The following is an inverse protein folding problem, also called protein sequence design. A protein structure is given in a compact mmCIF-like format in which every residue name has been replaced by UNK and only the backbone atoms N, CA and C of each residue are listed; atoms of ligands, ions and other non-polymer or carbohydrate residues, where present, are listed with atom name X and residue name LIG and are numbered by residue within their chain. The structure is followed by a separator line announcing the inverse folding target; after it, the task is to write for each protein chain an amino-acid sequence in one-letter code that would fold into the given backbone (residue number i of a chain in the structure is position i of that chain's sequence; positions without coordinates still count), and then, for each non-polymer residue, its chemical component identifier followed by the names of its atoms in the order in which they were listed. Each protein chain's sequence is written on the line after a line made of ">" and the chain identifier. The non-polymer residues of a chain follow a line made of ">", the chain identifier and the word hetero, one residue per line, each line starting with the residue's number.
data_IF_744010312998
#
_entry.id   IF_744010312998
#
_cell.length_a   1.000
_cell.length_b   1.000
_cell.length_c   1.000
_cell.angle_alpha   90.00
_cell.angle_beta   90.00
_cell.angle_gamma   90.00
#
_symmetry.space_group_name_H-M   'P 1'
#
loop_
_entity.id
_entity.type
_entity.pdbx_description
1 polymer ?
#
# COMPACT_ATOMS: atom_id res chain seq x y z
N UNK A 1 38.63 17.79 37.74
CA UNK A 1 37.24 18.75 38.20
C UNK A 1 37.52 18.88 36.54
N UNK A 2 35.71 17.77 35.93
CA UNK A 2 35.51 18.34 34.41
C UNK A 2 34.24 19.51 34.28
N UNK A 3 34.42 20.08 33.81
CA UNK A 3 33.32 21.37 33.49
C UNK A 3 32.26 20.70 33.09
N UNK A 4 31.47 20.58 33.40
CA UNK A 4 29.89 20.44 33.13
C UNK A 4 29.47 21.35 31.67
N UNK A 5 29.10 20.96 30.74
CA UNK A 5 28.62 21.33 28.95
C UNK A 5 27.37 21.71 29.83
N UNK A 6 26.63 22.56 29.75
CA UNK A 6 24.86 22.91 29.99
C UNK A 6 24.47 22.80 29.00
N UNK A 7 23.56 22.21 28.28
CA UNK A 7 22.71 21.17 27.34
C UNK A 7 21.54 21.95 27.76
N UNK A 8 21.23 23.25 27.04
CA UNK A 8 19.89 23.56 27.49
C UNK A 8 18.83 23.08 26.04
N UNK A 9 18.53 22.14 27.38
CA UNK A 9 17.09 21.35 26.66
C UNK A 9 16.00 22.37 26.46
N UNK A 10 15.73 22.61 24.90
CA UNK A 10 15.15 23.93 24.44
C UNK A 10 13.17 22.95 24.98
N UNK A 11 12.54 23.33 25.60
CA UNK A 11 10.99 22.91 26.02
C UNK A 11 10.53 23.11 24.56
N UNK A 12 10.35 22.07 24.09
CA UNK A 12 9.23 21.69 22.62
C UNK A 12 8.52 22.10 22.78
N UNK A 13 7.18 22.28 24.32
CA UNK A 13 6.06 22.48 24.13
C UNK A 13 5.34 23.56 23.60
N UNK A 14 5.90 25.12 24.05
CA UNK A 14 5.49 26.06 23.91
C UNK A 14 5.35 26.77 22.51
N UNK A 15 6.83 25.80 21.59
CA UNK A 15 7.01 26.08 20.16
C UNK A 15 5.64 25.28 19.62
N UNK A 16 5.73 24.16 19.93
CA UNK A 16 4.33 23.55 19.73
C UNK A 16 3.31 23.97 19.64
N UNK A 17 2.28 24.45 20.57
CA UNK A 17 1.62 24.61 20.67
C UNK A 17 1.59 26.30 19.87
N UNK A 18 2.40 27.05 19.59
CA UNK A 18 2.44 28.37 18.78
C UNK A 18 2.19 27.81 17.57
N UNK A 19 2.71 26.84 17.00
CA UNK A 19 2.49 26.11 15.59
C UNK A 19 1.16 25.62 15.49
N UNK A 20 0.67 24.60 16.43
CA UNK A 20 -0.63 24.67 15.82
C UNK A 20 -1.60 25.60 15.81
N UNK A 21 -1.64 26.86 16.94
CA UNK A 21 -2.35 27.93 16.38
C UNK A 21 -2.30 28.59 15.22
N UNK A 22 -1.05 28.65 14.88
CA UNK A 22 -0.53 29.30 14.08
C UNK A 22 -1.24 28.52 12.84
N UNK A 23 -1.04 27.23 12.40
CA UNK A 23 -2.01 26.51 11.57
C UNK A 23 -3.04 26.73 11.53
N UNK A 24 -4.16 26.57 13.11
CA UNK A 24 -5.49 26.29 12.26
C UNK A 24 -5.96 27.57 12.11
N UNK A 25 -4.86 29.07 12.29
CA UNK A 25 -5.24 30.29 11.75
C UNK A 25 -5.34 30.15 10.73
N UNK A 26 -4.31 29.59 9.85
CA UNK A 26 -4.29 29.43 8.72
C UNK A 26 -5.09 28.80 7.46
N UNK A 27 -5.79 27.97 8.26
CA UNK A 27 -6.39 27.13 7.87
C UNK A 27 -7.68 27.48 7.97
N UNK A 28 -8.23 28.19 9.18
CA UNK A 28 -9.58 29.50 9.13
C UNK A 28 -9.11 30.31 7.97
N UNK A 29 -8.28 30.79 7.10
CA UNK A 29 -8.21 31.80 6.65
C UNK A 29 -8.39 31.72 5.20
N UNK A 30 -8.12 30.26 4.89
CA UNK A 30 -8.28 29.18 3.52
C UNK A 30 -9.37 29.00 3.52
N UNK A 31 -10.12 28.60 4.48
CA UNK A 31 -11.69 28.43 4.56
C UNK A 31 -12.53 29.14 4.33
N UNK A 32 -12.22 30.55 4.49
CA UNK A 32 -13.09 31.63 4.23
C UNK A 32 -12.41 32.21 3.19
N UNK A 33 -11.90 31.99 2.23
CA UNK A 33 -10.89 32.30 1.08
C UNK A 33 -11.88 32.12 -0.42
N UNK A 34 -12.79 33.09 -0.78
CA UNK A 34 -13.54 32.90 -1.86
C UNK A 34 -12.94 32.40 -3.09
N UNK A 35 -11.66 32.92 -3.17
CA UNK A 35 -10.81 32.56 -4.21
C UNK A 35 -10.50 30.34 -4.67
N UNK A 36 -10.69 30.26 -3.60
CA UNK A 36 -10.28 29.01 -3.53
C UNK A 36 -11.95 28.45 -4.00
N UNK A 37 -11.61 26.88 -4.53
CA UNK A 37 -12.68 26.33 -5.07
C UNK A 37 -13.61 25.50 -3.56
N UNK A 38 -14.84 25.71 -3.77
CA UNK A 38 -15.65 25.38 -2.43
C UNK A 38 -15.42 23.52 -2.18
N UNK A 39 -14.91 22.99 -3.68
CA UNK A 39 -14.95 21.37 -3.13
C UNK A 39 -13.35 21.50 -2.76
N UNK A 40 -12.57 22.41 -2.78
CA UNK A 40 -10.97 21.96 -2.18
C UNK A 40 -10.95 22.93 -0.54
N UNK A 41 -12.12 24.00 -0.55
CA UNK A 41 -12.20 24.01 0.56
C UNK A 41 -13.32 22.62 1.38
N UNK A 42 -13.88 22.08 0.88
CA UNK A 42 -14.70 21.40 1.58
C UNK A 42 -13.65 20.10 1.94
N UNK A 43 -12.45 19.60 0.99
CA UNK A 43 -11.64 18.39 1.64
C UNK A 43 -10.67 19.51 2.75
N UNK A 44 -10.01 20.00 2.59
CA UNK A 44 -9.25 21.09 3.17
C UNK A 44 -10.35 20.96 5.16
N UNK A 45 -11.71 20.70 4.46
CA UNK A 45 -12.35 20.91 6.36
C UNK A 45 -11.80 19.90 6.54
N UNK A 46 -12.11 18.38 6.01
CA UNK A 46 -12.78 17.16 5.84
C UNK A 46 -11.45 16.49 6.81
N UNK A 47 -10.15 17.10 6.10
CA UNK A 47 -8.83 16.91 6.89
C UNK A 47 -8.62 17.31 7.87
N UNK A 48 -9.00 18.45 8.02
CA UNK A 48 -9.13 18.95 9.47
C UNK A 48 -9.68 17.94 10.16
N UNK A 49 -10.55 18.00 10.07
CA UNK A 49 -11.77 17.12 10.75
C UNK A 49 -10.83 15.83 11.38
N UNK A 50 -10.42 15.31 9.87
CA UNK A 50 -9.59 13.83 10.33
C UNK A 50 -8.71 13.77 11.65
N UNK A 51 -7.84 14.80 11.58
CA UNK A 51 -7.12 15.69 12.35
C UNK A 51 -7.67 15.82 13.74
N UNK A 52 -8.63 16.67 13.91
CA UNK A 52 -9.68 16.57 14.80
C UNK A 52 -10.38 15.94 15.70
N UNK A 53 -10.63 14.20 14.73
CA UNK A 53 -11.92 12.97 14.93
C UNK A 53 -11.09 12.12 16.16
N UNK A 54 -10.39 12.77 17.28
CA UNK A 54 -10.52 12.52 18.71
C UNK A 54 -11.70 12.92 19.40
N UNK A 55 -12.51 13.98 18.38
CA UNK A 55 -13.55 14.50 19.34
C UNK A 55 -15.04 14.41 18.47
N UNK A 56 -16.08 13.87 19.10
CA UNK A 56 -17.01 13.38 18.55
C UNK A 56 -17.83 15.30 17.47
N UNK A 57 -18.10 15.01 16.24
CA UNK A 57 -18.63 15.82 15.34
C UNK A 57 -19.89 15.10 14.50
N UNK A 58 -21.11 15.92 14.43
CA UNK A 58 -22.40 15.36 13.73
C UNK A 58 -22.52 15.29 12.51
N UNK A 59 -22.79 14.58 12.01
CA UNK A 59 -23.33 14.30 10.23
C UNK A 59 -24.13 15.29 9.83
N UNK A 60 -23.88 16.09 8.94
CA UNK A 60 -24.49 16.59 8.31
C UNK A 60 -25.31 15.94 7.12
N UNK A 61 -27.03 16.28 7.80
CA UNK A 61 -27.88 15.01 6.63
C UNK A 61 -28.05 15.96 5.01
N UNK A 62 -27.73 16.07 4.40
CA UNK A 62 -27.77 17.15 3.14
C UNK A 62 -27.12 16.74 2.12
N UNK A 63 -26.71 15.49 2.02
CA UNK A 63 -25.83 14.98 1.01
C UNK A 63 -26.12 13.33 0.37
N UNK A 64 -27.25 13.15 1.41
CA UNK A 64 -27.42 11.27 1.48
C UNK A 64 -28.38 11.09 0.47
N UNK A 65 -28.85 12.14 -0.86
CA UNK A 65 -30.16 11.96 -1.68
C UNK A 65 -29.97 11.89 -2.60
N UNK A 66 -28.84 11.29 -3.52
CA UNK A 66 -28.78 11.23 -4.67
C UNK A 66 -27.96 9.90 -5.34
N UNK A 67 -28.21 8.58 -5.02
CA UNK A 67 -27.90 7.30 -5.60
C UNK A 67 -29.43 6.67 -5.36
N UNK A 68 -29.68 6.57 -6.55
CA UNK A 68 -30.30 5.03 -6.96
C UNK A 68 -30.32 4.12 -7.77
N UNK A 69 -30.36 2.62 -7.48
CA UNK A 69 -29.75 1.55 -7.78
C UNK A 69 -30.09 0.80 -9.18
N UNK A 70 -29.13 0.90 -10.32
CA UNK A 70 -29.42 -0.05 -11.06
C UNK A 70 -29.44 -1.58 -11.39
N UNK A 71 -30.59 -2.33 -11.51
CA UNK A 71 -30.69 -3.35 -11.36
C UNK A 71 -29.70 -4.47 -12.13
N UNK A 72 -29.41 -5.78 -11.36
CA UNK A 72 -29.03 -6.77 -11.65
C UNK A 72 -29.04 -7.83 -13.15
N UNK A 73 -28.78 -8.15 -14.14
CA UNK A 73 -28.84 -9.22 -15.11
C UNK A 73 -28.05 -10.21 -14.85
N UNK A 74 -28.51 -11.73 -14.39
CA UNK A 74 -27.68 -12.94 -14.41
C UNK A 74 -27.70 -13.51 -15.63
N UNK A 75 -26.67 -14.23 -15.99
CA UNK A 75 -26.38 -14.64 -17.36
C UNK A 75 -25.52 -15.52 -16.72
N UNK A 76 -25.88 -17.05 -16.50
CA UNK A 76 -25.03 -18.30 -16.35
C UNK A 76 -24.14 -18.94 -17.18
N UNK A 77 -22.85 -18.94 -16.86
CA UNK A 77 -21.66 -19.69 -17.32
C UNK A 77 -21.14 -21.08 -16.79
N UNK A 78 -21.15 -21.91 -17.81
CA UNK A 78 -20.74 -23.48 -16.89
C UNK A 78 -18.91 -23.22 -16.95
N UNK A 79 -19.07 -23.96 -16.00
CA UNK A 79 -17.53 -24.52 -15.23
C UNK A 79 -16.87 -25.06 -16.26
N UNK A 80 -15.78 -25.16 -16.61
CA UNK A 80 -14.52 -26.11 -16.78
C UNK A 80 -13.94 -26.47 -15.73
N UNK A 81 -13.95 -28.07 -15.12
CA UNK A 81 -12.86 -28.46 -14.16
C UNK A 81 -11.17 -28.53 -14.86
N UNK A 82 -10.65 -27.86 -13.87
CA UNK A 82 -9.08 -28.10 -14.15
C UNK A 82 -8.37 -28.55 -12.36
N UNK A 83 -7.77 -29.37 -12.39
CA UNK A 83 -6.98 -29.86 -11.13
C UNK A 83 -5.90 -28.46 -10.41
N UNK A 84 -5.89 -27.97 -9.16
CA UNK A 84 -4.90 -27.10 -8.90
C UNK A 84 -3.39 -27.98 -9.47
N UNK A 85 -2.64 -27.50 -9.00
CA UNK A 85 -1.35 -28.34 -8.81
C UNK A 85 -0.69 -27.41 -7.82
N UNK A 86 0.17 -28.33 -6.72
CA UNK A 86 0.66 -28.59 -5.41
C UNK A 86 1.21 -27.19 -5.36
N UNK A 87 0.72 -26.23 -3.89
CA UNK A 87 1.02 -25.09 -3.93
C UNK A 87 2.56 -25.12 -3.70
N UNK A 88 3.53 -24.01 -3.39
CA UNK A 88 4.59 -23.83 -2.88
C UNK A 88 4.52 -23.78 -1.41
N UNK A 89 5.54 -24.12 -0.47
CA UNK A 89 5.28 -23.59 0.98
C UNK A 89 5.82 -22.09 1.59
N UNK A 90 4.61 -22.15 2.00
CA UNK A 90 5.15 -20.40 3.45
C UNK A 90 6.38 -20.58 3.69
N UNK A 91 7.40 -19.85 3.35
CA UNK A 91 8.48 -19.86 3.92
C UNK A 91 8.74 -19.50 5.77
N UNK A 92 7.84 -18.24 5.63
CA UNK A 92 8.09 -17.25 7.01
C UNK A 92 6.83 -16.29 7.55
N UNK A 93 6.37 -17.12 7.98
CA UNK A 93 5.35 -16.27 8.94
C UNK A 93 5.49 -16.17 10.59
N UNK A 94 5.86 -14.51 10.92
CA UNK A 94 5.97 -14.20 12.12
C UNK A 94 4.68 -14.69 12.91
N UNK A 95 4.30 -15.74 14.10
CA UNK A 95 3.23 -15.74 14.76
C UNK A 95 2.98 -14.39 15.90
N UNK A 96 1.73 -13.91 15.35
CA UNK A 96 0.65 -13.45 16.53
C UNK A 96 0.60 -14.10 17.36
N UNK A 97 0.34 -13.34 18.51
CA UNK A 97 0.19 -14.07 19.75
C UNK A 97 -1.60 -14.36 19.93
N UNK A 98 -2.54 -15.45 20.02
CA UNK A 98 -3.44 -15.36 19.94
C UNK A 98 -4.47 -14.62 20.39
N UNK A 99 -5.77 -14.38 19.68
CA UNK A 99 -6.60 -13.48 19.45
C UNK A 99 -7.53 -13.25 20.99
N UNK A 100 -7.00 -12.08 21.79
CA UNK A 100 -7.85 -12.11 23.15
C UNK A 100 -9.09 -11.64 22.68
N UNK A 101 -10.80 -11.72 22.93
CA UNK A 101 -11.76 -11.43 22.23
C UNK A 101 -12.17 -10.80 23.17
N UNK A 102 -11.32 -10.25 24.06
CA UNK A 102 -11.58 -8.38 24.87
C UNK A 102 -10.80 -7.30 24.48
N UNK A 103 -10.17 -7.69 22.78
CA UNK A 103 -8.85 -6.69 22.47
C UNK A 103 -9.65 -5.17 22.15
N UNK A 104 -9.05 -4.53 22.66
CA UNK A 104 -8.74 -2.95 22.65
C UNK A 104 -8.34 -2.62 21.08
N UNK A 105 -9.20 -2.15 20.61
CA UNK A 105 -8.02 -1.57 19.25
C UNK A 105 -6.48 -1.48 19.20
N UNK A 106 -5.82 -2.29 18.42
CA UNK A 106 -4.14 -2.54 19.09
C UNK A 106 -3.79 -1.26 18.70
N UNK A 107 -3.45 -0.69 20.03
CA UNK A 107 -2.64 0.65 19.57
C UNK A 107 -1.65 0.71 18.49
N UNK A 108 -0.66 -0.31 17.83
CA UNK A 108 0.08 -0.08 16.76
C UNK A 108 -0.29 -1.87 16.14
N UNK A 109 -0.14 -1.32 14.98
CA UNK A 109 -0.06 -2.54 13.92
C UNK A 109 1.49 -2.91 13.06
N UNK A 110 1.70 -4.29 13.91
CA UNK A 110 2.99 -4.69 13.25
C UNK A 110 3.12 -4.22 12.12
N UNK A 111 4.73 -3.83 11.71
CA UNK A 111 4.87 -4.52 9.90
C UNK A 111 5.23 -5.16 9.76
N UNK A 112 4.00 -7.02 10.31
CA UNK A 112 4.03 -7.96 9.92
C UNK A 112 3.63 -8.36 8.61
N UNK A 113 4.30 -9.31 8.13
CA UNK A 113 3.63 -10.04 6.40
C UNK A 113 4.33 -11.38 6.28
N UNK A 114 3.93 -11.82 5.27
CA UNK A 114 3.37 -12.55 4.55
C UNK A 114 4.58 -12.78 3.61
N UNK A 115 5.72 -13.82 3.66
CA UNK A 115 6.41 -14.11 1.95
C UNK A 115 6.67 -15.31 1.75
N UNK A 116 6.17 -15.57 0.61
CA UNK A 116 6.47 -16.80 -0.02
C UNK A 116 7.04 -16.73 -1.29
N UNK A 117 8.37 -17.73 -1.71
CA UNK A 117 9.35 -17.63 -2.61
C UNK A 117 8.87 -18.77 -3.54
N UNK A 118 9.29 -18.82 -4.58
CA UNK A 118 9.28 -19.50 -6.01
C UNK A 118 7.24 -19.68 -6.20
N UNK A 119 7.00 -18.45 -5.78
CA UNK A 119 5.17 -18.24 -6.19
C UNK A 119 4.90 -18.39 -7.28
N UNK A 120 5.27 -18.34 -8.27
CA UNK A 120 4.60 -18.81 -10.00
C UNK A 120 5.99 -19.94 -10.18
N UNK A 121 5.42 -20.48 -10.73
CA UNK A 121 6.15 -21.56 -11.94
C UNK A 121 7.92 -20.94 -12.47
N UNK A 122 8.66 -21.48 -12.87
CA UNK A 122 9.55 -20.70 -13.68
C UNK A 122 9.10 -20.18 -15.30
N UNK A 123 8.06 -20.73 -15.68
CA UNK A 123 7.33 -20.32 -16.90
C UNK A 123 6.77 -19.36 -16.59
N UNK A 124 5.87 -19.41 -15.45
CA UNK A 124 4.96 -18.30 -15.07
C UNK A 124 5.61 -16.68 -15.03
N UNK A 125 6.80 -17.01 -13.81
CA UNK A 125 7.63 -15.88 -13.96
C UNK A 125 8.72 -15.19 -15.12
N UNK A 126 8.99 -16.08 -15.72
CA UNK A 126 9.69 -15.79 -17.22
C UNK A 126 8.46 -15.19 -17.89
N UNK A 127 7.41 -15.47 -18.32
CA UNK A 127 6.25 -14.87 -18.91
C UNK A 127 5.71 -13.34 -18.73
N UNK A 128 5.73 -13.49 -16.94
CA UNK A 128 5.43 -11.83 -17.09
C UNK A 128 6.66 -10.78 -17.41
N UNK A 129 8.09 -11.32 -17.05
CA UNK A 129 9.17 -10.56 -17.54
C UNK A 129 9.27 -10.45 -18.72
N UNK A 130 8.90 -11.27 -19.55
CA UNK A 130 8.47 -10.92 -21.06
C UNK A 130 7.16 -9.96 -21.59
N UNK A 131 6.28 -10.29 -20.95
CA UNK A 131 4.66 -9.03 -20.62
C UNK A 131 5.52 -7.81 -20.19
N UNK A 132 6.17 -7.84 -19.28
CA UNK A 132 6.85 -6.16 -19.07
C UNK A 132 7.94 -5.34 -20.39
N UNK A 133 8.82 -6.38 -20.56
CA UNK A 133 9.51 -5.89 -21.68
C UNK A 133 8.83 -5.57 -23.20
N UNK A 134 7.90 -6.67 -23.59
CA UNK A 134 7.45 -6.66 -24.90
C UNK A 134 6.67 -5.46 -25.10
N UNK A 135 5.65 -5.08 -23.66
CA UNK A 135 4.90 -4.00 -23.24
C UNK A 135 5.65 -2.71 -22.74
N UNK A 136 6.60 -2.34 -22.69
CA UNK A 136 7.80 -1.24 -22.13
C UNK A 136 7.35 0.30 -23.09
N UNK A 137 6.82 0.67 -24.15
CA UNK A 137 5.96 1.46 -24.78
C UNK A 137 4.82 1.69 -24.14
N UNK A 138 4.33 0.81 -23.59
CA UNK A 138 2.53 1.31 -22.98
C UNK A 138 2.78 1.48 -21.10
N UNK A 139 4.09 1.42 -20.82
CA UNK A 139 4.28 2.30 -19.41
C UNK A 139 3.88 3.26 -19.39
N UNK A 140 3.29 3.92 -18.20
CA UNK A 140 3.08 5.19 -18.32
C UNK A 140 3.93 5.81 -16.99
N UNK A 141 4.48 7.14 -16.18
CA UNK A 141 4.79 7.55 -15.16
C UNK A 141 3.61 7.08 -13.86
N UNK A 142 4.16 7.23 -12.74
CA UNK A 142 3.28 7.07 -11.71
C UNK A 142 2.59 8.01 -11.05
N UNK A 143 1.56 8.35 -10.56
CA UNK A 143 1.75 9.46 -9.74
C UNK A 143 0.55 9.02 -8.08
N UNK A 144 1.03 9.82 -7.07
CA UNK A 144 0.39 9.57 -6.10
C UNK A 144 -1.73 10.45 -5.99
N UNK A 145 -2.05 9.89 -5.04
CA UNK A 145 -3.47 10.41 -4.68
C UNK A 145 -3.77 12.11 -4.77
N UNK A 146 -2.61 12.50 -3.77
CA UNK A 146 -1.82 13.91 -3.50
C UNK A 146 -1.67 14.63 -4.56
N UNK A 147 -0.74 13.89 -5.82
CA UNK A 147 -0.21 14.65 -7.06
C UNK A 147 1.32 15.36 -6.04
N UNK A 148 1.55 14.55 -4.83
CA UNK A 148 2.76 15.08 -4.28
C UNK A 148 3.64 14.56 -5.58
N UNK A 149 4.77 15.72 -5.58
CA UNK A 149 5.64 16.08 -6.58
C UNK A 149 7.10 15.30 -5.30
N UNK A 150 7.85 14.20 -6.34
CA UNK A 150 8.76 13.87 -5.74
C UNK A 150 8.56 12.76 -4.62
N UNK A 151 7.22 12.25 -4.75
CA UNK A 151 6.88 11.00 -3.74
C UNK A 151 7.16 9.81 -4.05
N UNK A 152 6.89 9.33 -5.18
CA UNK A 152 6.83 8.42 -6.10
C UNK A 152 7.25 8.26 -7.83
N UNK A 153 8.77 7.88 -7.88
CA UNK A 153 9.02 7.78 -8.98
C UNK A 153 9.06 5.92 -9.77
N UNK A 154 8.10 5.65 -9.93
CA UNK A 154 7.86 4.61 -10.82
C UNK A 154 6.95 4.62 -12.51
N UNK A 155 6.81 4.09 -13.01
CA UNK A 155 6.05 3.27 -13.97
C UNK A 155 4.96 2.18 -14.04
N UNK A 156 4.02 2.60 -14.30
CA UNK A 156 3.01 1.28 -14.43
C UNK A 156 2.40 0.97 -15.86
N UNK A 157 2.40 -0.65 -15.76
CA UNK A 157 1.11 -0.75 -16.75
C UNK A 157 0.06 -1.01 -16.25
N UNK A 158 -0.83 -0.85 -16.74
CA UNK A 158 -2.87 -1.29 -16.45
C UNK A 158 -2.86 -2.75 -16.93
N UNK A 159 -3.93 -3.99 -16.33
CA UNK A 159 -3.73 -5.13 -16.33
C UNK A 159 -4.79 -5.27 -17.97
N UNK A 160 -5.29 -4.34 -18.49
CA UNK A 160 -5.88 -4.30 -19.58
C UNK A 160 -4.83 -4.75 -20.80
N UNK A 161 -3.03 -4.30 -20.55
CA UNK A 161 -2.39 -4.90 -21.15
C UNK A 161 -1.71 -6.27 -21.17
N UNK A 162 -2.22 -6.50 -19.68
CA UNK A 162 -2.35 -8.51 -19.28
C UNK A 162 -2.86 -8.91 -18.98
N UNK A 163 -4.08 -9.37 -19.34
CA UNK A 163 -5.23 -9.98 -18.36
C UNK A 163 -5.20 -11.01 -18.40
N UNK A 164 -4.83 -11.90 -18.98
CA UNK A 164 -4.50 -13.69 -18.86
C UNK A 164 -4.23 -13.40 -17.82
N UNK A 165 -2.91 -12.86 -17.23
CA UNK A 165 -2.07 -13.18 -16.95
C UNK A 165 -2.74 -12.41 -15.22
N UNK A 166 -3.58 -11.27 -15.47
CA UNK A 166 -4.46 -10.89 -13.86
C UNK A 166 -4.87 -12.17 -13.87
N UNK A 167 -5.75 -12.38 -14.66
CA UNK A 167 -6.59 -13.68 -13.76
C UNK A 167 -6.07 -15.06 -13.37
N UNK A 168 -4.68 -15.32 -13.76
CA UNK A 168 -3.97 -16.50 -13.37
C UNK A 168 -3.72 -15.88 -11.58
N UNK A 169 -3.19 -14.92 -11.61
CA UNK A 169 -3.11 -14.49 -10.39
C UNK A 169 -3.65 -13.92 -9.38
N UNK A 170 -4.33 -13.60 -9.97
CA UNK A 170 -6.26 -13.24 -8.98
C UNK A 170 -6.35 -14.54 -8.99
N UNK A 171 -6.44 -15.27 -9.36
CA UNK A 171 -7.50 -17.08 -8.74
C UNK A 171 -6.67 -17.46 -7.64
N UNK A 172 -4.90 -17.15 -7.67
CA UNK A 172 -4.46 -17.64 -7.22
C UNK A 172 -4.26 -17.24 -5.55
N UNK A 173 -4.02 -15.50 -5.74
CA UNK A 173 -4.12 -14.84 -4.26
C UNK A 173 -6.01 -14.94 -3.73
N UNK A 174 -6.97 -15.23 -4.74
CA UNK A 174 -7.92 -15.43 -4.09
C UNK A 174 -8.24 -16.62 -3.52
N UNK A 175 -7.02 -17.92 -3.93
CA UNK A 175 -7.61 -19.49 -3.48
C UNK A 175 -6.72 -19.45 -2.30
N UNK A 176 -5.76 -18.10 -1.72
CA UNK A 176 -4.80 -18.28 -0.68
C UNK A 176 -5.54 -17.53 0.00
N UNK A 177 -6.68 -16.75 0.19
CA UNK A 177 -6.94 -15.99 0.70
C UNK A 177 -6.87 -15.96 2.46
N UNK A 178 -8.06 -16.69 2.73
CA UNK A 178 -7.80 -17.44 4.28
C UNK A 178 -6.44 -17.92 4.87
N UNK A 179 -5.38 -18.70 4.01
CA UNK A 179 -4.21 -18.92 4.59
C UNK A 179 -3.40 -17.43 5.09
N UNK A 180 -3.43 -17.18 3.84
CA UNK A 180 -3.12 -15.16 4.06
C UNK A 180 -3.50 -14.69 5.52
N UNK A 181 -4.99 -14.70 5.75
CA UNK A 181 -5.64 -13.98 6.76
C UNK A 181 -5.04 -14.56 8.50
N UNK A 182 -5.34 -15.91 7.95
CA UNK A 182 -4.67 -16.25 9.46
C UNK A 182 -3.26 -16.54 9.43
N UNK A 183 -2.20 -15.88 8.85
CA UNK A 183 -0.53 -16.29 8.82
C UNK A 183 -0.50 -14.72 9.31
N UNK A 184 -1.47 -13.30 8.83
CA UNK A 184 -1.02 -12.74 9.35
C UNK A 184 -2.13 -11.97 10.56
N UNK A 185 -2.86 -12.78 11.11
CA UNK A 185 -3.83 -12.89 12.05
C UNK A 185 -4.94 -11.75 11.67
N UNK A 186 -5.24 -11.45 10.68
CA UNK A 186 -6.39 -10.04 10.21
C UNK A 186 -7.75 -10.80 10.20
N UNK A 187 -8.84 -10.01 10.50
CA UNK A 187 -9.97 -10.52 10.67
C UNK A 187 -10.53 -11.16 8.91
N UNK A 188 -11.19 -12.21 9.13
CA UNK A 188 -11.84 -12.33 7.97
C UNK A 188 -12.92 -11.63 6.95
N UNK A 189 -12.97 -11.51 5.88
CA UNK A 189 -13.54 -10.52 4.75
C UNK A 189 -13.96 -11.26 3.37
N UNK A 190 -14.59 -10.57 2.90
CA UNK A 190 -14.98 -11.41 1.38
C UNK A 190 -14.08 -10.88 0.55
N UNK A 191 -13.83 -11.08 -0.59
CA UNK A 191 -12.77 -10.13 -1.46
C UNK A 191 -14.14 -9.91 -2.65
N UNK A 192 -14.45 -8.64 -2.40
CA UNK A 192 -15.37 -7.79 -3.61
C UNK A 192 -14.19 -7.49 -5.12
N UNK A 193 -13.04 -6.70 -4.52
CA UNK A 193 -12.35 -6.34 -5.49
C UNK A 193 -11.23 -6.58 -5.44
N UNK A 194 -10.30 -7.35 -6.46
CA UNK A 194 -8.89 -7.02 -6.61
C UNK A 194 -8.31 -6.04 -7.77
N UNK A 195 -7.15 -5.31 -6.87
CA UNK A 195 -6.61 -4.71 -7.79
C UNK A 195 -4.97 -4.85 -8.60
N UNK A 196 -4.87 -4.86 -9.43
CA UNK A 196 -3.74 -5.22 -9.86
C UNK A 196 -2.87 -4.50 -10.73
N UNK A 197 -1.60 -4.15 -10.96
CA UNK A 197 -0.57 -2.83 -11.01
C UNK A 197 0.79 -3.71 -11.55
N UNK A 198 1.45 -3.76 -12.83
CA UNK A 198 2.72 -4.04 -13.19
C UNK A 198 3.46 -2.42 -13.04
N UNK A 199 4.52 -2.30 -12.44
CA UNK A 199 5.34 -1.77 -11.85
C UNK A 199 6.99 -1.66 -12.34
N UNK A 200 7.39 -0.50 -12.72
CA UNK A 200 8.93 -0.88 -13.16
C UNK A 200 9.55 0.63 -12.52
N UNK A 201 10.64 0.04 -11.90
CA UNK A 201 11.76 0.69 -10.79
C UNK A 201 12.83 1.05 -11.34
N UNK A 202 13.53 1.73 -12.11
CA UNK A 202 14.61 2.13 -12.83
C UNK A 202 16.15 2.55 -11.78
N UNK A 203 16.85 2.77 -12.14
CA UNK A 203 17.66 3.12 -11.40
C UNK A 203 17.45 5.19 -10.74
N UNK A 204 17.53 5.31 -9.36
CA UNK A 204 16.90 5.94 -8.99
C UNK A 204 15.64 6.24 -8.07
N UNK A 205 14.94 5.64 -8.85
CA UNK A 205 13.23 5.52 -8.55
C UNK A 205 13.44 4.83 -7.18
N UNK A 206 12.11 5.28 -6.66
CA UNK A 206 11.47 5.15 -5.15
C UNK A 206 10.38 5.23 -4.77
N UNK A 207 9.68 5.13 -3.67
CA UNK A 207 8.46 5.43 -3.06
C UNK A 207 8.34 5.81 -1.96
N UNK A 208 8.13 7.04 -1.40
CA UNK A 208 8.12 7.54 0.06
C UNK A 208 7.38 6.67 0.70
N UNK A 209 7.42 6.42 2.65
CA UNK A 209 6.24 6.27 3.71
C UNK A 209 5.17 6.61 3.42
N UNK A 210 4.37 5.25 3.18
CA UNK A 210 2.89 5.47 2.74
C UNK A 210 2.14 4.77 3.35
N UNK A 211 0.40 4.73 3.53
CA UNK A 211 0.17 3.39 3.64
C UNK A 211 -0.68 2.67 2.09
N UNK A 212 -1.92 1.67 1.90
CA UNK A 212 -2.33 1.64 1.15
C UNK A 212 -3.67 1.84 1.40
N UNK A 213 -4.36 2.10 2.68
CA UNK A 213 -5.24 1.94 3.35
C UNK A 213 -5.65 3.61 4.08
N UNK A 214 -5.88 4.30 2.68
CA UNK A 214 -6.39 6.18 3.51
C UNK A 214 -7.27 6.31 2.62
N UNK A 215 -8.37 7.53 3.46
CA UNK A 215 -8.78 8.02 2.76
C UNK A 215 -10.14 7.26 1.76
N UNK A 216 -9.92 7.66 0.35
CA UNK A 216 -11.13 6.96 -0.46
C UNK A 216 -10.24 5.34 -0.22
N UNK A 217 -9.59 4.85 -0.43
CA UNK A 217 -9.32 3.38 -0.63
C UNK A 217 -8.84 2.57 0.90
N UNK A 218 -9.82 2.73 1.96
CA UNK A 218 -9.82 2.43 3.00
C UNK A 218 -10.51 1.08 2.87
N UNK A 219 -11.31 0.39 1.83
CA UNK A 219 -11.65 -0.51 1.74
C UNK A 219 -10.54 -1.69 1.25
N UNK A 220 -9.02 -0.99 0.69
CA UNK A 220 -7.74 -2.38 1.15
C UNK A 220 -7.69 -2.94 2.47
N UNK A 221 -7.78 -4.21 2.29
CA UNK A 221 -7.22 -5.11 3.38
C UNK A 221 -6.61 -5.43 3.55
N UNK A 222 -5.94 -5.75 1.78
CA UNK A 222 -4.99 -6.57 2.08
C UNK A 222 -3.87 -6.14 0.64
N UNK A 223 -2.58 -5.99 0.83
CA UNK A 223 -1.60 -5.77 -0.33
C UNK A 223 -0.55 -6.51 -0.63
N UNK A 224 -0.58 -7.00 -1.46
CA UNK A 224 0.49 -7.56 -1.85
C UNK A 224 1.72 -7.22 -3.34
N UNK A 225 2.52 -7.91 -3.31
CA UNK A 225 4.02 -7.31 -4.37
C UNK A 225 4.56 -8.73 -4.22
N UNK A 226 4.27 -8.85 -5.57
CA UNK A 226 5.06 -9.58 -6.25
C UNK A 226 6.53 -9.08 -7.06
N UNK A 227 7.59 -10.09 -6.88
CA UNK A 227 9.14 -9.37 -7.24
C UNK A 227 9.29 -10.09 -8.32
N UNK A 228 9.56 -9.37 -9.81
CA UNK A 228 10.34 -10.33 -10.80
C UNK A 228 11.31 -9.52 -11.28
N UNK A 229 12.36 -10.60 -12.28
CA UNK A 229 13.72 -9.09 -12.58
C UNK A 229 14.08 -10.25 -13.72
N UNK A 230 14.66 -9.56 -14.67
CA UNK A 230 15.64 -10.38 -15.24
C UNK A 230 16.88 -10.90 -14.08
N UNK A 231 17.46 -12.12 -14.75
CA UNK A 231 18.36 -12.83 -13.99
C UNK A 231 20.23 -13.31 -14.37
N UNK A 232 21.03 -12.59 -14.09
CA UNK A 232 21.23 -12.59 -12.81
C UNK A 232 20.48 -10.90 -12.49
N UNK A 233 20.27 -10.46 -11.01
CA UNK A 233 19.45 -9.42 -10.61
C UNK A 233 20.55 -8.01 -10.95
N UNK A 234 19.94 -7.55 -11.41
CA UNK A 234 20.67 -6.86 -12.55
C UNK A 234 20.85 -4.84 -11.36
N UNK A 235 19.91 -4.95 -10.47
CA UNK A 235 20.17 -4.20 -9.72
C UNK A 235 19.93 -4.30 -7.95
N UNK A 236 20.65 -2.91 -7.12
CA UNK A 236 20.78 -3.14 -5.84
C UNK A 236 19.91 -1.93 -4.90
N UNK A 237 19.87 -2.37 -3.72
CA UNK A 237 18.69 -1.57 -3.33
C UNK A 237 16.98 -2.03 -3.17
N UNK A 238 16.14 -0.77 -3.52
CA UNK A 238 14.83 -1.22 -3.75
C UNK A 238 13.95 -2.07 -2.52
N UNK A 239 14.61 -2.09 -1.68
CA UNK A 239 13.64 -3.03 -0.88
C UNK A 239 12.25 -2.45 -0.34
N UNK A 240 11.52 -3.04 0.23
CA UNK A 240 10.51 -3.25 0.52
C UNK A 240 10.62 -2.70 2.24
N UNK A 241 10.31 -1.76 2.92
CA UNK A 241 10.86 -1.19 3.93
C UNK A 241 9.62 -1.26 4.56
N UNK A 242 9.26 -2.17 5.66
CA UNK A 242 7.67 -2.07 6.75
C UNK A 242 8.01 -1.32 8.35
N UNK A 243 7.30 -0.98 8.43
CA UNK A 243 7.32 0.14 10.01
C UNK A 243 5.96 -0.43 10.54
N UNK A 244 6.27 -0.10 11.62
CA UNK A 244 5.17 -0.35 12.92
C UNK A 244 4.56 1.14 13.19
N UNK A 245 2.75 1.02 12.39
CA UNK A 245 2.19 1.69 12.37
C UNK A 245 1.43 1.94 13.56
N UNK A 246 1.37 3.23 13.65
CA UNK A 246 0.11 4.00 15.26
C UNK A 246 -1.13 3.40 14.62
N UNK A 247 -2.26 2.67 15.18
CA UNK A 247 -3.42 2.19 14.85
C UNK A 247 -4.46 3.89 14.77
N UNK A 248 -3.98 4.15 15.47
CA UNK A 248 -5.06 5.42 15.62
C UNK A 248 -5.13 6.43 14.58
N UNK A 249 -3.80 7.06 14.53
CA UNK A 249 -3.54 7.81 13.71
C UNK A 249 -2.46 7.57 11.74
N UNK A 250 -2.32 6.22 11.87
CA UNK A 250 -1.89 6.42 10.54
C UNK A 250 -0.58 6.13 10.51
N UNK A 251 0.55 6.92 11.01
CA UNK A 251 1.77 7.01 11.10
C UNK A 251 2.61 5.86 11.49
N UNK A 252 3.76 6.11 11.12
CA UNK A 252 5.50 5.43 11.55
C UNK A 252 5.13 5.85 13.25
N UNK A 253 4.84 4.50 13.73
CA UNK A 253 4.87 4.66 15.48
C UNK A 253 5.97 4.99 16.43
N UNK A 254 7.64 4.02 15.37
CA UNK A 254 8.55 4.33 15.71
C UNK A 254 9.60 3.64 14.67
N UNK A 255 10.91 4.42 14.58
CA UNK A 255 11.85 4.29 13.70
C UNK A 255 12.38 2.93 13.15
N UNK A 256 11.99 2.12 14.27
CA UNK A 256 12.56 0.60 13.97
C UNK A 256 11.74 0.18 12.57
N UNK A 257 12.07 -0.53 11.75
CA UNK A 257 11.90 -1.16 10.22
C UNK A 257 12.37 -2.69 9.73
N UNK A 258 11.80 -3.66 9.32
CA UNK A 258 11.85 -4.52 8.58
C UNK A 258 12.47 -4.43 6.95
N UNK A 259 13.04 -4.41 6.53
CA UNK A 259 13.53 -4.67 4.96
C UNK A 259 13.35 -5.92 4.22
N UNK A 260 12.43 -6.10 3.51
CA UNK A 260 12.14 -7.39 2.77
C UNK A 260 13.27 -7.26 1.32
N UNK A 261 13.75 -7.74 1.20
CA UNK A 261 14.75 -7.63 -0.40
C UNK A 261 13.90 -8.29 -1.31
N UNK A 262 14.04 -7.57 -2.47
CA UNK A 262 13.11 -8.02 -3.80
C UNK A 262 14.34 -9.00 -4.63
N UNK A 263 13.72 -10.25 -3.99
CA UNK A 263 14.41 -11.45 -4.95
C UNK A 263 13.35 -11.87 -5.48
N UNK A 264 13.88 -12.46 -7.11
CA UNK A 264 13.05 -12.98 -8.03
C UNK A 264 11.75 -14.26 -7.63
N UNK A 265 10.85 -13.78 -8.17
CA UNK A 265 9.50 -14.93 -7.52
C UNK A 265 9.22 -15.02 -6.46
N UNK A 266 9.59 -14.18 -5.96
CA UNK A 266 8.75 -13.77 -4.06
C UNK A 266 8.01 -12.81 -4.04
N UNK A 267 6.98 -13.29 -3.68
CA UNK A 267 5.71 -12.64 -3.48
C UNK A 267 5.45 -12.19 -1.53
N UNK A 268 5.20 -11.07 -0.93
CA UNK A 268 5.15 -10.95 0.37
C UNK A 268 3.53 -10.01 0.20
N UNK A 269 2.62 -10.14 0.96
CA UNK A 269 1.79 -10.10 1.31
C UNK A 269 1.52 -9.32 2.77
N UNK A 270 0.54 -8.18 2.94
CA UNK A 270 0.74 -7.15 4.41
C UNK A 270 -0.65 -6.90 4.71
N UNK A 271 -1.10 -6.20 5.76
CA UNK A 271 -1.88 -5.22 6.10
C UNK A 271 -1.83 -4.19 5.65
N UNK A 272 -3.06 -3.78 4.73
CA UNK A 272 -2.83 -2.32 3.72
C UNK A 272 -2.40 -1.17 4.90
N UNK A 273 -2.52 -0.99 6.01
CA UNK A 273 -2.36 -0.12 6.97
C UNK A 273 -0.98 0.24 7.62
N UNK A 274 -0.53 -0.86 7.27
CA UNK A 274 0.85 -0.81 7.51
C UNK A 274 1.50 0.19 6.46
N UNK A 275 2.41 1.15 7.44
CA UNK A 275 3.15 1.99 6.82
C UNK A 275 4.73 1.34 6.67
N UNK A 276 4.83 1.65 5.03
CA UNK A 276 5.96 0.89 4.34
C UNK A 276 6.60 1.65 3.34
N UNK A 277 8.09 1.84 2.53
CA UNK A 277 8.13 2.80 1.59
C UNK A 277 9.04 1.34 0.79
N UNK A 278 9.14 2.22 -0.49
CA UNK A 278 10.24 1.19 -1.40
C UNK A 278 11.65 2.24 -1.42
N UNK A 279 12.14 1.45 -0.50
CA UNK A 279 13.97 2.14 -0.87
C UNK A 279 14.32 2.27 -2.29
N UNK A 280 15.47 3.65 -1.96
CA UNK A 280 15.54 3.59 -3.81
C UNK A 280 16.59 2.45 -4.23
N UNK A 281 16.45 2.56 -5.55
CA UNK A 281 16.70 1.63 -6.28
C UNK A 281 18.16 1.96 -7.17
N UNK A 282 19.11 0.98 -7.02
CA UNK A 282 20.80 1.21 -7.64
C UNK A 282 20.87 0.58 -8.89
N UNK A 283 21.01 0.81 -10.04
CA UNK A 283 21.14 0.06 -11.27
C UNK A 283 22.41 0.99 -11.91
N UNK A 284 23.48 -0.30 -12.28
CA UNK A 284 23.88 0.58 -13.23
C UNK A 284 23.73 0.36 -15.10
N UNK A 285 22.89 0.23 -15.28
CA UNK A 285 22.09 -0.10 -16.12
C UNK A 285 20.94 0.69 -16.59
N UNK A 286 20.83 1.64 -18.28
CA UNK A 286 19.74 2.30 -18.32
C UNK A 286 18.70 1.53 -18.86
N UNK A 287 19.00 0.16 -19.16
CA UNK A 287 18.19 -0.41 -19.89
C UNK A 287 16.65 -1.30 -19.26
N UNK A 288 15.38 -0.49 -19.30
CA UNK A 288 14.59 -1.12 -19.30
C UNK A 288 13.73 -2.34 -18.54
N UNK A 289 14.68 -3.71 -19.02
CA UNK A 289 14.55 -4.67 -19.16
C UNK A 289 15.44 -5.36 -17.78
N UNK A 290 16.38 -4.26 -17.07
CA UNK A 290 16.97 -4.20 -15.72
C UNK A 290 16.08 -3.86 -15.08
N UNK A 291 15.11 -3.29 -14.71
CA UNK A 291 14.61 -2.27 -13.66
C UNK A 291 13.86 -3.42 -12.60
N UNK A 292 13.47 -2.97 -11.89
CA UNK A 292 12.80 -3.79 -10.42
C UNK A 292 11.50 -3.77 -10.59
N UNK A 293 10.92 -5.49 -11.38
CA UNK A 293 9.29 -5.21 -11.33
C UNK A 293 8.87 -5.83 -10.45
N UNK A 294 7.38 -5.34 -10.07
CA UNK A 294 6.69 -5.60 -9.59
C UNK A 294 5.19 -6.15 -9.93
N UNK A 295 4.46 -6.83 -9.80
CA UNK A 295 2.86 -7.10 -9.99
C UNK A 295 2.37 -6.81 -8.23
N UNK A 296 2.19 -5.64 -8.22
CA UNK A 296 1.22 -5.30 -6.55
C UNK A 296 0.45 -4.63 -6.81
N UNK A 297 -0.63 -4.58 -6.17
CA UNK A 297 -2.11 -4.69 -6.03
C UNK A 297 -2.64 -4.83 -4.66
N UNK A 298 -4.19 -4.76 -4.40
CA UNK A 298 -4.57 -4.79 -2.98
C UNK A 298 -6.06 -5.77 -3.30
N UNK A 299 -6.65 -6.60 -2.45
CA UNK A 299 -7.52 -7.53 -2.31
C UNK A 299 -8.38 -6.35 -1.19
N UNK A 300 -9.69 -6.16 -1.72
CA UNK A 300 -10.55 -4.68 -1.21
C UNK A 300 -11.64 -5.93 -0.43
N UNK A 301 -12.29 -5.58 0.38
CA UNK A 301 -13.70 -5.84 1.36
C UNK A 301 -14.68 -5.12 0.94
N UNK A 302 -16.14 -5.73 1.08
CA UNK A 302 -17.14 -4.99 0.36
C UNK A 302 -17.52 -3.60 1.18
#
# INVERSE_FOLDING_TARGET
>A
MPEKLDATVVDIKPTLSKLLEQSAKTLETILQDDSVAATERADIALRILALAGGLDVPVIPELADTARPIAATQAAIATPTSNPSPMPALQHAQPAASPDPYATFPEFLPGDYLQIDDFLSPEENQQILQIAIDRQSDFVPTSTSTNADNYRASYVLYPSFFTDFYYLVSSRLRAMQSEVVQALNLPEFSIDELEMQLTAHGDGNFYKVHNDADGEVIKRTLTYVYYFNREPKPFRGGNLRMYETNYVNGWVAKPEYQDIEPINNRIVLFDSRCMHEVLPIKSDSDVFADSRFTLNGWLRRP
#
